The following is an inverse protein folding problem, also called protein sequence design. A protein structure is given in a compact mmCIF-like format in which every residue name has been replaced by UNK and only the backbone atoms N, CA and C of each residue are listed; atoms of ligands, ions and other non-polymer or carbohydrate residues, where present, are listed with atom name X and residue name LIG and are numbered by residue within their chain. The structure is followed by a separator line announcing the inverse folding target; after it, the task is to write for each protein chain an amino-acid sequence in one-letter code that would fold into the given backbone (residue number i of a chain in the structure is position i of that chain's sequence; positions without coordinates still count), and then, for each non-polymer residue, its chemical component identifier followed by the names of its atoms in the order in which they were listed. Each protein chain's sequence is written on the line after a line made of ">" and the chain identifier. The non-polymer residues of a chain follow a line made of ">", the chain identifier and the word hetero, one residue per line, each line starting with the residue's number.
data_IF_362383649520
#
_entry.id   IF_362383649520
#
_cell.length_a   1.000
_cell.length_b   1.000
_cell.length_c   1.000
_cell.angle_alpha   90.00
_cell.angle_beta   90.00
_cell.angle_gamma   90.00
#
_symmetry.space_group_name_H-M   'P 1'
#
loop_
_entity.id
_entity.type
_entity.pdbx_description
1 polymer ?
#
# COMPACT_ATOMS: atom_id res chain seq x y z
N UNK A 1 15.81 1.77 -12.39
CA UNK A 1 15.41 0.33 -11.67
C UNK A 1 15.95 0.61 -10.39
N UNK A 2 17.33 0.87 -9.84
CA UNK A 2 17.62 0.71 -8.31
C UNK A 2 16.59 1.61 -7.74
N UNK A 3 15.99 2.86 -8.14
CA UNK A 3 15.38 3.44 -7.33
C UNK A 3 13.44 2.60 -7.08
N UNK A 4 12.95 2.49 -8.50
CA UNK A 4 12.25 1.62 -8.13
C UNK A 4 12.26 0.58 -7.11
N UNK A 5 13.14 -0.53 -7.04
CA UNK A 5 13.25 -1.27 -6.56
C UNK A 5 14.00 -1.07 -4.60
N UNK A 6 14.50 0.31 -4.38
CA UNK A 6 14.33 0.70 -3.19
C UNK A 6 13.10 1.23 -2.30
N UNK A 7 11.87 1.72 -3.41
CA UNK A 7 10.83 2.19 -3.13
C UNK A 7 10.18 1.02 -2.91
N UNK A 8 10.37 -0.13 -3.64
CA UNK A 8 9.82 -1.73 -3.01
C UNK A 8 10.27 -2.01 -2.00
N UNK A 9 11.12 -2.59 -1.63
CA UNK A 9 11.96 -2.81 -0.47
C UNK A 9 11.52 -1.99 0.99
N UNK A 10 11.40 -0.39 0.39
CA UNK A 10 10.80 0.10 1.93
C UNK A 10 9.46 0.27 2.19
N UNK A 11 8.63 -0.49 1.28
CA UNK A 11 7.06 -0.52 1.16
C UNK A 11 7.06 -1.93 1.71
N UNK A 12 7.71 -2.97 1.73
CA UNK A 12 7.91 -4.06 2.26
C UNK A 12 8.36 -4.14 3.60
N UNK A 13 9.50 -3.52 3.83
CA UNK A 13 9.70 -3.66 5.27
C UNK A 13 8.80 -2.75 6.30
N UNK A 14 8.00 -1.80 5.79
CA UNK A 14 6.63 -1.39 6.34
C UNK A 14 5.82 -2.01 6.15
N UNK A 15 5.76 -2.92 5.54
CA UNK A 15 4.50 -3.89 5.82
C UNK A 15 4.77 -4.87 6.22
N UNK A 16 5.96 -5.50 6.38
CA UNK A 16 6.69 -6.50 7.64
C UNK A 16 6.12 -6.34 8.70
N UNK A 17 6.49 -5.07 9.34
CA UNK A 17 5.69 -4.70 10.69
C UNK A 17 4.48 -4.61 10.88
N UNK A 18 3.27 -4.89 10.17
CA UNK A 18 2.18 -5.10 10.02
C UNK A 18 1.91 -5.70 11.14
N UNK A 19 2.15 -7.16 10.73
CA UNK A 19 1.75 -8.04 11.75
C UNK A 19 2.09 -8.22 13.69
N UNK A 20 3.05 -7.56 13.48
CA UNK A 20 3.45 -6.41 15.34
C UNK A 20 2.44 -6.01 15.94
N UNK A 21 1.80 -5.10 15.20
CA UNK A 21 0.58 -4.34 15.37
C UNK A 21 -0.38 -4.96 15.76
N UNK A 22 -1.02 -6.58 14.49
CA UNK A 22 -2.15 -6.63 15.15
C UNK A 22 -1.75 -7.55 16.25
N UNK A 23 -0.48 -7.99 16.37
CA UNK A 23 0.04 -9.03 17.48
C UNK A 23 -0.20 -8.13 18.91
N UNK A 24 0.18 -7.41 18.81
CA UNK A 24 -0.13 -6.20 20.19
C UNK A 24 -1.28 -5.64 20.29
N UNK A 25 -2.43 -5.55 19.74
CA UNK A 25 -3.77 -5.44 19.08
C UNK A 25 -4.30 -6.58 20.29
N UNK A 26 -3.96 -7.44 19.95
CA UNK A 26 -4.41 -9.13 20.25
C UNK A 26 -3.90 -9.45 21.81
N UNK A 27 -2.94 -9.12 21.93
CA UNK A 27 -2.56 -9.17 23.43
C UNK A 27 -2.93 -8.79 24.73
N UNK A 28 -3.21 -6.70 24.22
CA UNK A 28 -3.78 -6.36 24.82
C UNK A 28 -5.38 -6.62 24.95
N UNK A 29 -6.31 -7.47 23.77
CA UNK A 29 -7.84 -7.81 24.01
C UNK A 29 -7.54 -9.06 24.81
N UNK A 30 -6.49 -9.74 24.77
CA UNK A 30 -6.48 -11.00 26.00
C UNK A 30 -6.29 -10.36 27.05
N UNK A 31 -5.34 -9.77 27.30
CA UNK A 31 -4.95 -9.15 28.80
C UNK A 31 -5.82 -8.46 29.24
N UNK A 32 -6.68 -7.27 28.39
CA UNK A 32 -7.80 -6.71 29.19
C UNK A 32 -8.84 -7.65 29.57
N UNK A 33 -9.37 -8.84 29.22
CA UNK A 33 -10.25 -9.44 29.63
C UNK A 33 -10.32 -10.07 30.93
N UNK A 34 -9.10 -9.71 31.34
CA UNK A 34 -8.28 -10.56 33.06
C UNK A 34 -8.03 -9.21 33.49
N UNK A 35 -8.46 -7.94 33.44
CA UNK A 35 -8.66 -6.56 34.04
C UNK A 35 -9.10 -6.04 34.69
N UNK A 36 -9.49 -5.50 35.76
CA UNK A 36 -10.84 -4.70 36.30
C UNK A 36 -10.85 -3.84 35.71
N UNK A 37 -12.63 -3.16 35.85
CA UNK A 37 -12.44 -1.89 35.45
C UNK A 37 -12.01 -0.87 34.84
N UNK A 38 -11.32 -0.40 36.17
CA UNK A 38 -10.50 0.72 36.22
C UNK A 38 -9.25 0.89 34.74
N UNK A 39 -8.37 -0.46 34.37
CA UNK A 39 -7.59 -0.47 33.40
C UNK A 39 -8.42 -0.01 32.27
N UNK A 40 -9.81 -0.83 32.21
CA UNK A 40 -10.49 -0.73 30.16
C UNK A 40 -10.15 0.28 29.97
N UNK A 41 -10.56 1.48 30.92
CA UNK A 41 -10.48 2.83 30.30
C UNK A 41 -8.91 2.84 29.22
N UNK A 42 -7.74 2.64 29.96
CA UNK A 42 -6.38 3.01 29.95
C UNK A 42 -5.84 1.47 28.79
N UNK A 43 -6.30 0.44 28.67
CA UNK A 43 -6.39 -0.26 27.67
C UNK A 43 -6.90 -0.18 26.53
N UNK A 44 -8.36 0.59 26.30
CA UNK A 44 -9.30 0.77 25.01
C UNK A 44 -8.05 2.04 24.76
N UNK A 45 -7.70 3.02 25.57
CA UNK A 45 -6.64 4.22 25.04
C UNK A 45 -5.64 3.89 24.01
N UNK A 46 -4.61 2.83 24.58
CA UNK A 46 -3.79 2.39 23.91
C UNK A 46 -4.11 1.50 22.81
N UNK A 47 -5.38 0.95 23.03
CA UNK A 47 -5.47 0.45 21.70
C UNK A 47 -6.11 1.21 20.53
N UNK A 48 -6.76 2.16 21.08
CA UNK A 48 -7.28 3.22 20.19
C UNK A 48 -5.77 3.54 19.08
N UNK A 49 -4.90 4.29 19.41
CA UNK A 49 -3.70 4.77 19.68
C UNK A 49 -3.25 3.78 18.98
N UNK A 50 -2.48 2.27 18.86
CA UNK A 50 -1.89 1.46 18.32
C UNK A 50 -3.34 1.34 16.93
N UNK A 51 -4.65 1.03 16.95
CA UNK A 51 -5.29 0.98 16.08
C UNK A 51 -4.86 2.27 14.55
N UNK A 52 -4.80 3.02 15.16
CA UNK A 52 -4.39 4.77 14.68
C UNK A 52 -3.27 4.39 13.78
N UNK A 53 -2.07 4.23 14.83
CA UNK A 53 -1.10 4.17 14.05
C UNK A 53 -0.53 3.39 12.62
N UNK A 54 -1.46 2.28 13.30
CA UNK A 54 -1.75 1.34 11.84
C UNK A 54 -2.37 1.41 10.72
N UNK A 55 -3.37 2.44 10.94
CA UNK A 55 -3.80 2.97 9.81
C UNK A 55 -2.61 4.20 9.02
N UNK A 56 -1.69 4.56 9.87
CA UNK A 56 -0.99 5.35 9.55
C UNK A 56 0.16 4.80 8.59
N UNK A 57 0.52 3.49 9.10
CA UNK A 57 1.44 2.85 8.65
C UNK A 57 1.30 2.76 7.09
N UNK A 58 -0.26 1.92 6.94
CA UNK A 58 -0.87 1.49 6.06
C UNK A 58 -0.92 2.36 4.42
N UNK A 59 -0.98 3.44 5.15
CA UNK A 59 -1.07 5.33 4.22
C UNK A 59 0.40 5.26 3.84
N UNK A 60 1.88 4.86 4.62
CA UNK A 60 2.61 5.37 4.29
C UNK A 60 3.08 4.39 3.28
N UNK A 61 3.05 2.96 3.72
CA UNK A 61 3.33 1.70 2.59
C UNK A 61 2.53 2.23 1.56
N UNK A 62 1.32 2.30 1.33
CA UNK A 62 0.55 2.70 -0.13
C UNK A 62 1.70 3.94 -0.83
N UNK A 63 1.80 4.62 -0.05
CA UNK A 63 2.28 5.73 -0.75
C UNK A 63 4.26 5.47 -1.34
N UNK A 64 4.68 4.74 -0.26
CA UNK A 64 5.91 4.25 -0.86
C UNK A 64 5.67 3.45 -2.41
N UNK A 65 4.69 2.34 -2.06
CA UNK A 65 4.30 1.53 -2.87
C UNK A 65 3.98 2.85 -4.57
N UNK A 66 3.29 3.65 -4.41
CA UNK A 66 2.73 4.49 -5.53
C UNK A 66 4.06 4.96 -6.06
N UNK A 67 4.70 5.39 -5.52
CA UNK A 67 6.24 5.80 -6.05
C UNK A 67 6.94 4.96 -6.92
N UNK A 68 7.10 3.48 -5.99
CA UNK A 68 8.00 2.79 -6.75
C UNK A 68 7.04 2.15 -8.12
N UNK A 69 5.66 1.66 -8.37
CA UNK A 69 5.13 1.74 -8.99
C UNK A 69 5.06 2.18 -10.55
N UNK A 70 5.10 3.62 -10.05
CA UNK A 70 5.47 5.00 -10.80
C UNK A 70 6.64 4.81 -11.70
N UNK A 71 7.29 4.56 -10.87
CA UNK A 71 8.69 4.78 -11.75
C UNK A 71 9.07 3.15 -12.67
N UNK A 72 8.82 2.31 -11.50
CA UNK A 72 8.57 0.49 -12.51
C UNK A 72 7.59 0.78 -13.97
N UNK A 73 6.55 1.32 -13.85
CA UNK A 73 5.42 1.33 -14.99
C UNK A 73 6.03 2.49 -15.78
N UNK A 74 6.76 3.17 -15.64
CA UNK A 74 7.45 4.15 -16.23
C UNK A 74 8.44 3.57 -17.38
N UNK A 75 9.30 2.33 -16.49
CA UNK A 75 10.69 1.81 -17.22
C UNK A 75 10.58 0.89 -18.47
N UNK A 76 8.96 -0.08 -17.57
CA UNK A 76 8.09 -1.21 -18.59
C UNK A 76 7.57 -0.33 -19.91
N UNK A 77 6.81 0.80 -20.20
CA UNK A 77 6.54 1.41 -21.16
C UNK A 77 7.74 1.81 -21.89
N UNK A 78 8.82 2.47 -21.53
CA UNK A 78 9.83 3.44 -22.21
C UNK A 78 10.87 1.79 -22.96
N UNK A 79 10.79 1.24 -21.90
CA UNK A 79 11.35 -0.42 -22.55
C UNK A 79 10.42 -1.27 -23.51
N UNK A 80 9.72 -1.22 -23.53
CA UNK A 80 7.92 -1.87 -24.50
C UNK A 80 8.40 -3.61 -23.98
N UNK A 81 8.44 -3.55 -22.33
CA UNK A 81 8.66 -5.12 -21.89
C UNK A 81 7.11 -5.32 -21.90
N UNK A 82 6.08 -4.70 -21.55
CA UNK A 82 4.26 -5.36 -21.63
C UNK A 82 3.75 -4.60 -23.05
N UNK A 83 2.23 -4.21 -23.11
CA UNK A 83 1.39 -4.12 -23.85
C UNK A 83 1.89 -2.71 -23.39
N UNK A 84 1.75 -1.93 -24.23
CA UNK A 84 1.50 -0.31 -24.00
C UNK A 84 0.17 0.31 -23.51
N UNK A 85 -1.24 0.08 -23.89
CA UNK A 85 -2.03 0.04 -23.22
C UNK A 85 -2.33 -0.23 -21.34
N UNK A 86 -1.49 -1.21 -21.62
CA UNK A 86 -1.26 -1.89 -19.78
C UNK A 86 0.01 -1.10 -19.03
N UNK A 87 0.90 -0.88 -19.61
CA UNK A 87 2.04 -0.14 -19.16
C UNK A 87 1.60 1.61 -18.59
N UNK A 88 0.49 2.36 -19.74
CA UNK A 88 0.21 3.61 -19.68
C UNK A 88 -0.97 3.30 -18.63
N UNK A 89 -2.11 2.70 -18.33
CA UNK A 89 -2.79 2.26 -17.62
C UNK A 89 -1.93 2.51 -16.16
N UNK A 90 -1.26 1.20 -15.74
CA UNK A 90 -0.36 1.71 -14.63
C UNK A 90 0.41 2.84 -14.30
N UNK A 91 0.96 3.32 -15.13
CA UNK A 91 1.62 4.70 -14.91
C UNK A 91 0.79 5.53 -14.52
N UNK A 92 -0.52 5.59 -15.38
CA UNK A 92 -1.41 6.70 -14.56
C UNK A 92 -2.10 6.51 -13.53
N UNK A 93 -2.42 5.18 -13.18
CA UNK A 93 -3.04 4.88 -11.73
C UNK A 93 -2.02 5.16 -10.92
N UNK A 94 -1.11 4.87 -10.66
CA UNK A 94 0.16 5.14 -10.12
C UNK A 94 0.68 6.65 -9.32
N UNK A 95 0.27 7.44 -10.59
CA UNK A 95 0.39 8.83 -10.51
C UNK A 95 -1.14 9.53 -9.87
N UNK A 96 -1.95 8.95 -10.30
CA UNK A 96 -2.98 9.14 -9.57
C UNK A 96 -3.16 8.83 -8.38
N UNK A 97 -2.11 7.73 -8.04
CA UNK A 97 -2.12 7.52 -6.21
C UNK A 97 -1.38 8.44 -5.71
N UNK A 98 -0.04 8.68 -6.42
CA UNK A 98 1.31 9.12 -6.03
C UNK A 98 0.45 10.65 -5.32
N UNK A 99 -0.28 11.48 -5.96
CA UNK A 99 -1.52 12.63 -5.40
C UNK A 99 -2.16 12.21 -4.58
N UNK A 100 -2.78 11.25 -4.81
CA UNK A 100 -4.25 11.23 -3.38
C UNK A 100 -3.78 10.71 -1.98
N UNK A 101 -3.33 9.96 -2.09
CA UNK A 101 -2.30 9.04 -1.07
C UNK A 101 -1.74 9.95 -0.06
N UNK A 102 -1.13 11.24 -0.23
CA UNK A 102 -0.72 12.13 0.52
C UNK A 102 -1.86 12.96 0.87
N UNK A 103 -2.36 13.56 -0.12
CA UNK A 103 -3.96 14.32 0.39
C UNK A 103 -4.48 13.33 1.99
N UNK A 104 -4.67 12.07 1.44
CA UNK A 104 -5.96 11.49 2.07
C UNK A 104 -4.60 11.11 3.74
N UNK A 105 -3.33 11.04 3.80
CA UNK A 105 -2.73 11.23 4.85
C UNK A 105 -2.74 12.39 5.43
N UNK A 106 -2.98 13.32 5.11
CA UNK A 106 -3.16 15.14 5.53
C UNK A 106 -4.50 14.87 6.10
N UNK A 107 -5.58 14.68 5.56
CA UNK A 107 -6.95 14.22 6.35
C UNK A 107 -7.62 15.23 5.64
N UNK A 108 -7.53 15.78 4.01
CA UNK A 108 -8.05 16.34 3.15
C UNK A 108 -8.82 15.47 2.37
N UNK A 109 -8.72 13.89 1.88
CA UNK A 109 -9.45 13.16 1.53
C UNK A 109 -9.71 12.11 2.66
N UNK A 110 -11.53 11.85 2.76
CA UNK A 110 -11.51 10.71 3.37
C UNK A 110 -13.05 10.39 2.94
N UNK A 111 -13.26 9.00 3.25
CA UNK A 111 -14.62 8.21 3.01
C UNK A 111 -14.32 7.11 1.37
N UNK A 112 -15.40 6.74 1.02
CA UNK A 112 -15.19 5.82 0.01
C UNK A 112 -14.59 6.44 -1.12
N UNK A 113 -14.36 7.39 -1.45
CA UNK A 113 -13.87 8.03 -2.85
C UNK A 113 -12.33 7.61 -2.64
N UNK A 114 -11.64 7.78 -1.13
CA UNK A 114 -10.04 6.75 -1.46
C UNK A 114 -9.94 5.71 -1.83
N UNK A 115 -11.10 4.64 -1.75
CA UNK A 115 -11.18 3.09 -1.94
C UNK A 115 -11.05 2.89 -3.39
N UNK A 116 -11.96 3.93 -4.18
CA UNK A 116 -11.82 4.03 -5.65
C UNK A 116 -10.82 4.72 -6.28
N UNK A 117 -9.67 5.56 -6.44
CA UNK A 117 -8.89 5.54 -6.48
C UNK A 117 -7.83 3.82 -6.87
N UNK A 118 -7.70 2.96 -5.84
CA UNK A 118 -7.13 2.09 -6.17
C UNK A 118 -8.16 1.12 -7.09
N UNK A 119 -8.95 1.35 -8.10
CA UNK A 119 -9.78 0.43 -8.81
C UNK A 119 -8.77 0.55 -10.03
N UNK A 120 -7.99 2.01 -10.71
CA UNK A 120 -7.10 1.91 -11.49
C UNK A 120 -5.75 1.06 -11.55
N UNK A 121 -5.59 0.52 -10.44
CA UNK A 121 -4.43 0.31 -9.95
C UNK A 121 -5.18 -1.17 -10.05
N UNK A 122 -5.73 -1.72 -9.24
CA UNK A 122 -6.04 -2.95 -9.45
C UNK A 122 -6.38 -3.85 -10.76
N UNK A 123 -7.28 -2.81 -11.89
CA UNK A 123 -7.13 -3.21 -13.36
C UNK A 123 -6.02 -2.94 -13.90
N UNK A 124 -5.25 -2.88 -13.11
CA UNK A 124 -3.34 -2.72 -13.66
C UNK A 124 -2.72 -4.16 -13.38
N UNK A 125 -3.24 -4.43 -11.83
CA UNK A 125 -2.46 -5.31 -11.44
C UNK A 125 -2.53 -6.61 -11.42
N UNK A 126 -3.77 -6.71 -11.87
CA UNK A 126 -4.75 -8.18 -12.12
C UNK A 126 -4.11 -8.96 -13.68
N UNK A 127 -4.10 -7.55 -14.42
CA UNK A 127 -3.87 -8.15 -16.21
C UNK A 127 -2.34 -8.15 -16.05
N UNK A 128 -1.77 -7.68 -15.46
CA UNK A 128 0.03 -7.79 -15.27
C UNK A 128 0.19 -8.78 -14.80
N UNK A 129 -0.17 -9.13 -13.49
CA UNK A 129 -0.33 -10.37 -13.13
C UNK A 129 0.05 -11.90 -14.10
N UNK A 130 -1.26 -11.84 -14.22
CA UNK A 130 -1.76 -12.42 -15.49
C UNK A 130 -0.39 -12.73 -16.81
N UNK A 131 -0.53 -11.39 -17.15
CA UNK A 131 0.25 -11.25 -18.11
C UNK A 131 1.79 -11.99 -18.27
N UNK A 132 2.60 -11.83 -16.63
CA UNK A 132 3.74 -12.32 -16.94
C UNK A 132 3.88 -13.69 -16.24
N UNK A 133 2.37 -14.47 -15.76
CA UNK A 133 2.83 -15.67 -15.66
C UNK A 133 2.82 -16.55 -17.20
N UNK A 134 1.88 -16.07 -17.85
CA UNK A 134 1.60 -16.41 -19.26
C UNK A 134 2.67 -16.40 -20.51
N UNK A 135 3.44 -15.00 -20.20
CA UNK A 135 3.83 -14.56 -21.62
C UNK A 135 5.42 -14.31 -21.11
N UNK A 136 5.23 -13.45 -19.76
CA UNK A 136 6.47 -13.00 -19.10
C UNK A 136 7.10 -11.93 -19.88
N UNK A 137 8.43 -11.18 -19.93
CA UNK A 137 8.46 -10.04 -20.11
C UNK A 137 9.14 -10.20 -21.38
N UNK A 138 9.03 -10.07 -22.18
CA UNK A 138 8.94 -9.21 -23.72
C UNK A 138 11.03 -8.80 -23.74
N UNK A 139 11.78 -9.33 -24.34
CA UNK A 139 13.16 -8.77 -24.48
C UNK A 139 13.12 -7.27 -25.08
N UNK A 140 14.05 -6.48 -24.50
CA UNK A 140 13.84 -5.03 -24.58
C UNK A 140 14.60 -5.30 -25.87
N UNK A 141 13.75 -4.74 -27.06
CA UNK A 141 14.43 -4.60 -28.62
C UNK A 141 14.94 -3.32 -28.80
#
# INVERSE_FOLDING_TARGET
>A
ALLAFVFRAMEGMVAAIAPLFTLALLSLATSGAAVGSADASATNAVAGVLFKVSAWKATVAAILFSFGSAIFTWLMLRARMIPRPLAVLGFAASILLVAVLPLQLMGVLRGSMVNLVWVPMALFEIPLGFWLIFKGVEPAS
#
